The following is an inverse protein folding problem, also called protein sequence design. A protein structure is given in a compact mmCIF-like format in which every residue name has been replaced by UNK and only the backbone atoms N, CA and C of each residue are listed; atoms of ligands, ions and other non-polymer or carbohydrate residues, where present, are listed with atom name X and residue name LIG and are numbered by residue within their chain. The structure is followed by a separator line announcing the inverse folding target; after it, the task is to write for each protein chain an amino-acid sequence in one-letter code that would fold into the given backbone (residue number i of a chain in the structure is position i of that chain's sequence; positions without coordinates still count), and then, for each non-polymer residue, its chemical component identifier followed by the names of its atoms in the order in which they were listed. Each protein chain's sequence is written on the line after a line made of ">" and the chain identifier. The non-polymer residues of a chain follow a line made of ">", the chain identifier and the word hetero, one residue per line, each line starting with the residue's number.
data_IF_005266731082
#
_entry.id   IF_005266731082
#
_cell.length_a   1.000
_cell.length_b   1.000
_cell.length_c   1.000
_cell.angle_alpha   90.00
_cell.angle_beta   90.00
_cell.angle_gamma   90.00
#
_symmetry.space_group_name_H-M   'P 1'
#
loop_
_entity.id
_entity.type
_entity.pdbx_description
1 polymer ?
#
# COMPACT_ATOMS: atom_id res chain seq x y z
N UNK A 1 7.50 -2.98 -22.24
CA UNK A 1 6.50 -3.25 -20.75
C UNK A 1 5.75 -4.46 -20.78
N UNK A 2 5.00 -4.93 -22.01
CA UNK A 2 4.09 -6.57 -22.09
C UNK A 2 5.45 -7.56 -21.49
N UNK A 3 6.91 -7.67 -21.77
CA UNK A 3 7.61 -8.58 -21.05
C UNK A 3 7.95 -8.14 -19.37
N UNK A 4 7.84 -7.08 -18.86
CA UNK A 4 8.11 -7.15 -17.88
C UNK A 4 6.84 -7.10 -16.53
N UNK A 5 6.08 -7.16 -17.33
CA UNK A 5 4.38 -6.97 -16.67
C UNK A 5 3.99 -8.41 -16.59
N UNK A 6 4.35 -9.30 -18.17
CA UNK A 6 4.64 -10.96 -18.12
C UNK A 6 5.88 -11.45 -16.80
N UNK A 7 6.53 -10.79 -16.54
CA UNK A 7 7.52 -11.55 -15.75
C UNK A 7 6.80 -11.45 -14.57
N UNK A 8 6.54 -10.05 -14.01
CA UNK A 8 5.94 -10.07 -13.01
C UNK A 8 4.56 -10.81 -12.64
N UNK A 9 3.86 -10.95 -13.32
CA UNK A 9 2.35 -12.12 -13.58
C UNK A 9 3.29 -13.69 -13.61
N UNK A 10 4.15 -13.91 -14.01
CA UNK A 10 4.50 -15.41 -14.39
C UNK A 10 5.42 -15.47 -12.52
N UNK A 11 6.03 -14.40 -12.09
CA UNK A 11 6.71 -14.27 -10.80
C UNK A 11 5.69 -14.69 -10.03
N UNK A 12 4.30 -13.82 -9.79
CA UNK A 12 3.00 -13.94 -9.08
C UNK A 12 2.23 -15.33 -9.16
N UNK A 13 2.47 -15.78 -10.19
CA UNK A 13 1.59 -17.04 -10.71
C UNK A 13 2.28 -18.50 -10.10
N UNK A 14 3.95 -18.41 -10.84
CA UNK A 14 4.44 -19.29 -10.13
C UNK A 14 5.09 -19.30 -8.64
N UNK A 15 5.10 -17.98 -7.89
CA UNK A 15 4.62 -17.98 -6.52
C UNK A 15 3.68 -18.40 -6.04
N UNK A 16 2.42 -17.99 -6.62
CA UNK A 16 0.66 -18.67 -5.60
C UNK A 16 0.65 -20.24 -6.09
N UNK A 17 1.21 -20.89 -6.90
CA UNK A 17 1.26 -22.36 -7.23
C UNK A 17 1.89 -23.31 -5.55
N UNK A 18 2.55 -22.37 -5.17
CA UNK A 18 3.33 -23.17 -3.81
C UNK A 18 4.34 -24.03 -3.89
N UNK A 19 4.72 -24.78 -5.64
CA UNK A 19 5.70 -25.65 -5.92
C UNK A 19 7.24 -25.13 -6.26
N UNK A 20 7.69 -23.57 -5.99
CA UNK A 20 8.98 -23.37 -6.45
C UNK A 20 9.92 -23.65 -5.26
N UNK A 21 10.94 -24.27 -5.68
CA UNK A 21 12.67 -24.83 -4.85
C UNK A 21 13.14 -23.51 -5.01
N UNK A 22 13.95 -23.33 -4.19
CA UNK A 22 14.93 -22.43 -3.78
C UNK A 22 16.40 -22.11 -5.43
N UNK A 23 16.48 -23.42 -6.17
CA UNK A 23 17.38 -23.44 -7.11
C UNK A 23 16.41 -22.15 -8.20
N UNK A 24 15.12 -23.03 -8.35
CA UNK A 24 14.28 -22.10 -9.30
C UNK A 24 14.38 -20.85 -9.37
N UNK A 25 14.00 -20.55 -8.04
CA UNK A 25 14.09 -18.87 -7.99
C UNK A 25 15.55 -17.87 -8.01
N UNK A 26 16.10 -18.76 -7.90
CA UNK A 26 17.57 -18.13 -7.74
C UNK A 26 18.25 -18.57 -9.58
N UNK A 27 17.48 -19.32 -10.24
CA UNK A 27 17.99 -19.46 -11.87
C UNK A 27 17.19 -18.21 -12.59
N UNK A 28 15.38 -18.45 -11.67
CA UNK A 28 14.84 -17.10 -12.78
C UNK A 28 15.27 -15.55 -12.96
N UNK A 29 15.91 -15.11 -11.32
CA UNK A 29 16.02 -14.03 -11.06
C UNK A 29 17.17 -13.95 -11.76
N UNK A 30 18.16 -14.65 -11.81
CA UNK A 30 19.60 -14.47 -12.66
C UNK A 30 19.34 -14.62 -14.06
N UNK A 31 18.18 -15.14 -15.04
CA UNK A 31 17.41 -15.13 -15.92
C UNK A 31 16.88 -13.71 -16.40
N UNK A 32 16.11 -13.52 -15.39
CA UNK A 32 15.75 -11.97 -15.62
C UNK A 32 16.33 -11.30 -15.54
N UNK A 33 17.94 -11.17 -15.01
CA UNK A 33 19.17 -10.19 -15.00
C UNK A 33 19.44 -10.19 -16.46
N UNK A 34 20.28 -11.32 -16.69
CA UNK A 34 20.40 -11.68 -18.36
C UNK A 34 19.46 -11.05 -19.49
N UNK A 35 18.35 -11.13 -18.77
CA UNK A 35 17.33 -10.79 -20.02
C UNK A 35 16.91 -9.13 -20.46
N UNK A 36 16.92 -8.29 -19.06
CA UNK A 36 17.10 -6.87 -18.80
C UNK A 36 17.95 -6.02 -20.00
N UNK A 37 17.49 -5.75 -21.21
CA UNK A 37 17.91 -4.81 -22.13
C UNK A 37 18.41 -3.17 -21.89
N UNK A 38 19.48 -3.07 -21.13
CA UNK A 38 19.95 -2.09 -20.22
C UNK A 38 19.69 -0.68 -21.26
N UNK A 39 19.81 -1.02 -22.63
CA UNK A 39 20.02 -0.04 -23.61
C UNK A 39 18.77 1.05 -23.80
N UNK A 40 17.79 0.00 -23.42
CA UNK A 40 16.42 0.72 -23.87
C UNK A 40 15.41 1.72 -22.60
N UNK A 41 15.98 1.30 -21.26
CA UNK A 41 15.54 2.03 -20.16
C UNK A 41 15.64 3.88 -20.19
N UNK A 42 16.61 4.45 -21.11
CA UNK A 42 16.48 5.54 -20.83
C UNK A 42 15.33 6.45 -21.87
N UNK A 43 14.93 6.04 -22.59
CA UNK A 43 13.61 6.28 -23.46
C UNK A 43 12.00 6.02 -22.41
N UNK A 44 12.27 5.40 -21.53
CA UNK A 44 10.81 4.84 -20.76
C UNK A 44 10.92 5.41 -19.37
N UNK A 45 11.94 5.26 -18.77
CA UNK A 45 12.51 5.29 -17.34
C UNK A 45 13.06 6.62 -16.88
N UNK A 46 12.71 7.42 -15.65
CA UNK A 46 13.53 8.59 -15.68
C UNK A 46 14.95 8.28 -14.29
N UNK A 47 15.92 8.84 -14.84
CA UNK A 47 17.23 8.67 -13.38
C UNK A 47 16.81 8.33 -13.02
N UNK A 48 16.05 8.82 -11.63
CA UNK A 48 15.96 8.57 -10.48
C UNK A 48 15.03 6.78 -10.64
N UNK A 49 14.05 6.65 -11.15
CA UNK A 49 13.32 5.08 -11.42
C UNK A 49 15.00 3.99 -11.46
N UNK A 50 15.61 4.38 -12.34
CA UNK A 50 16.49 3.69 -12.93
C UNK A 50 17.88 3.38 -11.82
N UNK A 51 18.17 4.00 -10.82
CA UNK A 51 18.73 5.07 -9.92
C UNK A 51 18.18 3.49 -8.69
N UNK A 52 16.58 4.10 -8.24
CA UNK A 52 15.76 3.07 -7.66
C UNK A 52 16.15 1.64 -8.07
N UNK A 53 16.11 0.78 -9.37
CA UNK A 53 15.53 -0.19 -10.27
C UNK A 53 17.51 -0.72 -9.45
N UNK A 54 18.54 -0.39 -9.97
CA UNK A 54 19.63 -0.45 -9.33
C UNK A 54 20.20 -0.91 -7.97
N UNK A 55 19.82 0.46 -7.34
CA UNK A 55 19.76 -0.12 -5.59
C UNK A 55 18.51 -1.42 -4.93
N UNK A 56 17.86 -1.24 -5.50
CA UNK A 56 17.06 -2.37 -5.28
C UNK A 56 17.50 -4.25 -5.69
N UNK A 57 18.09 -4.35 -6.82
CA UNK A 57 18.91 -5.36 -7.67
C UNK A 57 20.37 -5.74 -6.08
N UNK A 58 20.52 -4.65 -5.90
CA UNK A 58 21.86 -4.70 -4.89
C UNK A 58 21.52 -4.89 -3.78
N UNK A 59 20.63 -4.44 -3.43
CA UNK A 59 19.91 -4.61 -1.71
C UNK A 59 19.06 -6.35 -2.29
N UNK A 60 18.93 -6.64 -2.77
CA UNK A 60 17.78 -7.87 -2.82
C UNK A 60 19.24 -9.03 -2.73
N UNK A 61 19.94 -8.73 -3.63
CA UNK A 61 21.50 -9.40 -3.89
C UNK A 61 22.36 -9.67 -2.58
N UNK A 62 22.36 -8.40 -1.82
CA UNK A 62 22.90 -8.41 -0.58
C UNK A 62 22.14 -9.16 0.75
N UNK A 63 20.47 -9.13 0.72
CA UNK A 63 19.96 -9.93 1.21
C UNK A 63 20.20 -11.15 1.23
N UNK A 64 19.59 -11.96 0.01
CA UNK A 64 19.75 -13.28 -0.14
C UNK A 64 20.75 -14.03 0.23
N UNK A 65 22.45 -13.24 -0.21
CA UNK A 65 23.48 -13.56 0.14
C UNK A 65 24.18 -13.83 1.57
N UNK A 66 23.25 -13.21 1.91
CA UNK A 66 23.47 -13.75 3.67
C UNK A 66 22.51 -14.93 4.16
N UNK A 67 22.96 -16.29 4.69
CA UNK A 67 21.89 -17.36 4.72
C UNK A 67 20.79 -17.28 5.96
N UNK A 68 21.55 -16.66 7.30
CA UNK A 68 20.51 -16.52 8.44
C UNK A 68 19.24 -15.30 7.40
N UNK A 69 19.69 -14.08 7.01
CA UNK A 69 18.59 -13.18 6.29
C UNK A 69 17.63 -13.79 5.90
N UNK A 70 18.62 -14.49 4.58
CA UNK A 70 17.19 -15.66 3.20
C UNK A 70 16.10 -16.34 3.68
N UNK A 71 16.89 -16.98 5.29
CA UNK A 71 15.30 -18.03 5.71
C UNK A 71 14.62 -16.60 5.94
N UNK A 72 14.56 -15.74 6.79
CA UNK A 72 13.82 -14.81 7.46
C UNK A 72 13.18 -13.92 6.16
N UNK A 73 13.87 -13.95 5.34
CA UNK A 73 13.15 -13.24 3.52
C UNK A 73 12.27 -14.43 3.26
N UNK A 74 12.80 -15.15 3.26
CA UNK A 74 11.93 -16.24 2.76
C UNK A 74 9.87 -16.62 3.39
N UNK A 75 10.28 -16.35 4.96
CA UNK A 75 9.27 -16.67 5.79
C UNK A 75 8.44 -15.93 6.07
N UNK A 76 8.81 -13.95 5.79
CA UNK A 76 8.14 -12.83 5.61
C UNK A 76 7.23 -12.85 3.73
N UNK A 77 7.92 -13.53 2.88
CA UNK A 77 7.22 -13.56 1.36
C UNK A 77 6.46 -14.53 1.93
N UNK A 78 6.41 -15.51 2.25
CA UNK A 78 5.28 -16.77 2.43
C UNK A 78 4.13 -16.25 3.33
N UNK A 79 4.45 -15.46 4.46
CA UNK A 79 3.95 -14.79 4.90
C UNK A 79 2.49 -13.62 4.34
N UNK A 80 3.51 -13.00 3.67
CA UNK A 80 2.85 -11.67 2.45
C UNK A 80 1.97 -12.69 1.59
N UNK A 81 1.95 -13.93 1.36
CA UNK A 81 1.40 -14.30 0.34
C UNK A 81 0.13 -15.76 0.84
N UNK A 82 0.01 -15.39 2.15
CA UNK A 82 -1.01 -16.08 2.61
C UNK A 82 -2.66 -14.59 2.07
N UNK A 83 -3.57 -15.56 2.43
CA UNK A 83 -4.82 -15.21 1.59
C UNK A 83 -5.33 -14.44 2.26
N UNK A 84 -5.04 -13.88 3.53
CA UNK A 84 -5.76 -13.01 3.94
C UNK A 84 -4.94 -11.40 3.48
N UNK A 85 -3.76 -10.95 3.15
CA UNK A 85 -2.75 -10.29 2.01
C UNK A 85 -3.48 -10.20 0.83
N UNK A 86 -3.45 -11.70 0.20
CA UNK A 86 -3.32 -11.50 -1.31
C UNK A 86 -4.97 -10.81 -1.63
N UNK A 87 -5.87 -11.62 -0.59
CA UNK A 87 -7.18 -11.52 -1.27
C UNK A 87 -7.51 -9.82 -1.07
N UNK A 88 -6.81 -8.92 -0.46
CA UNK A 88 -7.06 -7.58 -0.37
C UNK A 88 -6.07 -6.77 -1.31
N UNK A 89 -5.01 -7.07 -1.92
CA UNK A 89 -4.14 -7.04 -2.73
C UNK A 89 -4.84 -6.95 -4.20
N UNK A 90 -5.32 -7.97 -4.85
CA UNK A 90 -6.17 -8.33 -5.80
C UNK A 90 -7.08 -7.36 -5.95
N UNK A 91 -7.88 -7.38 -5.10
CA UNK A 91 -8.59 -6.48 -4.78
C UNK A 91 -8.71 -4.98 -5.18
N UNK A 92 -7.60 -4.68 -4.77
CA UNK A 92 -6.80 -3.31 -5.22
C UNK A 92 -6.18 -2.96 -6.52
N UNK A 93 -5.89 -4.14 -6.83
CA UNK A 93 -5.07 -4.09 -8.02
C UNK A 93 -6.75 -4.42 -9.27
N UNK A 94 -7.70 -5.47 -9.03
CA UNK A 94 -8.49 -5.20 -9.89
C UNK A 94 -9.57 -3.76 -9.69
N UNK A 95 -9.47 -2.80 -8.61
CA UNK A 95 -10.00 -1.92 -8.30
C UNK A 95 -9.10 -0.42 -9.59
N UNK A 96 -8.03 -0.63 -9.21
CA UNK A 96 -7.09 0.46 -9.69
C UNK A 96 -7.57 0.01 -11.51
N UNK A 97 -6.99 -1.46 -12.16
CA UNK A 97 -7.40 -1.23 -13.67
C UNK A 97 -8.60 -0.80 -13.57
N UNK A 98 -10.00 -0.51 -12.93
CA UNK A 98 -11.17 -0.43 -13.21
C UNK A 98 -11.20 1.33 -13.71
N UNK A 99 -10.27 1.74 -12.62
CA UNK A 99 -9.85 3.35 -12.39
C UNK A 99 -9.04 4.04 -13.45
N UNK A 100 -8.10 2.97 -13.95
CA UNK A 100 -7.52 3.53 -15.34
C UNK A 100 -8.40 3.11 -16.22
N UNK A 101 -9.28 2.49 -16.69
CA UNK A 101 -10.29 1.94 -18.02
C UNK A 101 -11.07 3.10 -17.91
N UNK A 102 -11.41 3.60 -16.78
CA UNK A 102 -12.27 4.67 -16.40
C UNK A 102 -11.52 6.18 -17.32
N UNK A 103 -10.21 5.84 -16.85
CA UNK A 103 -9.36 6.88 -16.91
C UNK A 103 -9.33 7.32 -18.73
N UNK A 104 -9.15 5.86 -18.90
CA UNK A 104 -8.61 6.27 -20.38
C UNK A 104 -9.81 6.49 -21.29
N UNK A 105 -11.36 6.63 -21.14
CA UNK A 105 -12.38 7.14 -21.58
C UNK A 105 -12.19 8.76 -21.92
N UNK A 106 -11.29 9.58 -20.88
CA UNK A 106 -11.16 10.86 -21.07
C UNK A 106 -10.24 11.56 -22.37
N UNK A 107 -10.37 12.39 -22.90
CA UNK A 107 -9.64 12.77 -24.02
C UNK A 107 -7.86 13.13 -23.59
N UNK A 108 -7.81 13.68 -22.35
CA UNK A 108 -6.91 13.36 -22.03
C UNK A 108 -5.73 12.76 -21.47
N UNK A 109 -5.96 11.48 -21.23
CA UNK A 109 -5.57 10.76 -20.85
C UNK A 109 -4.14 9.86 -21.70
N UNK A 110 -3.28 9.66 -21.61
CA UNK A 110 -2.00 9.20 -22.17
C UNK A 110 -1.37 7.90 -21.79
N UNK A 111 -0.93 7.06 -22.15
CA UNK A 111 0.00 6.00 -22.01
C UNK A 111 0.69 6.04 -20.69
N UNK A 112 1.61 7.48 -20.74
CA UNK A 112 2.58 7.96 -19.79
C UNK A 112 2.08 7.70 -18.73
N UNK A 113 1.11 8.06 -18.14
CA UNK A 113 0.50 8.26 -17.00
C UNK A 113 0.28 6.62 -16.34
N UNK A 114 0.06 5.83 -17.02
CA UNK A 114 -0.01 4.76 -16.46
C UNK A 114 1.17 4.39 -14.95
N UNK A 115 2.09 4.34 -15.57
CA UNK A 115 3.50 4.45 -14.51
C UNK A 115 2.84 5.05 -13.45
N UNK A 116 2.66 6.51 -13.45
CA UNK A 116 2.63 7.00 -12.11
C UNK A 116 1.25 6.38 -11.23
N UNK A 117 0.27 6.06 -11.73
CA UNK A 117 -0.83 5.39 -11.40
C UNK A 117 -0.35 4.24 -10.89
N UNK A 118 0.55 3.23 -11.36
CA UNK A 118 0.62 1.78 -10.64
C UNK A 118 1.98 2.29 -9.99
N UNK A 119 3.03 3.20 -9.91
CA UNK A 119 3.86 3.78 -9.05
C UNK A 119 3.01 3.97 -7.58
N UNK A 120 1.69 4.97 -7.88
CA UNK A 120 1.36 5.86 -6.71
C UNK A 120 0.13 4.61 -6.12
N UNK A 121 -0.36 3.31 -6.65
CA UNK A 121 -1.41 1.90 -6.22
C UNK A 121 0.03 1.48 -5.44
N UNK A 122 1.05 1.35 -6.06
CA UNK A 122 1.94 0.43 -5.08
C UNK A 122 1.91 1.17 -3.52
N UNK A 123 2.70 2.42 -4.20
CA UNK A 123 3.26 3.00 -2.72
C UNK A 123 2.41 3.36 -1.67
N UNK A 124 1.05 3.94 -2.02
CA UNK A 124 0.15 4.95 -1.80
C UNK A 124 -0.93 4.27 -1.39
N UNK A 125 -1.47 3.75 -2.35
CA UNK A 125 -2.43 2.99 -2.31
C UNK A 125 -3.05 1.74 -1.59
N UNK A 126 -1.33 1.04 -1.78
CA UNK A 126 -1.73 -0.31 -0.85
C UNK A 126 -1.66 -0.10 0.47
N UNK A 127 -0.71 0.92 1.32
CA UNK A 127 -0.58 1.47 2.87
C UNK A 127 -1.44 2.09 3.21
N UNK A 128 -2.03 2.77 2.37
CA UNK A 128 -3.69 3.38 2.89
C UNK A 128 -4.78 2.44 2.94
N UNK A 129 -4.64 1.75 2.27
CA UNK A 129 -5.68 0.47 2.45
C UNK A 129 -5.70 -0.14 3.27
N UNK A 130 -4.47 -0.83 3.92
CA UNK A 130 -3.88 -1.72 4.64
C UNK A 130 -3.98 -0.77 6.35
N UNK A 131 -3.69 0.19 6.40
CA UNK A 131 -3.74 1.38 7.42
C UNK A 131 -4.33 1.36 7.86
N UNK A 132 -5.85 1.30 7.35
CA UNK A 132 -7.27 1.56 7.96
C UNK A 132 -7.66 0.21 8.90
N UNK A 133 -6.87 -1.16 8.51
CA UNK A 133 -6.96 -1.90 9.36
C UNK A 133 -6.34 -2.36 10.45
N UNK A 134 -5.16 -1.28 10.77
CA UNK A 134 -4.52 -1.34 12.04
C UNK A 134 -4.78 -0.24 13.08
N UNK A 135 -5.50 0.72 12.44
CA UNK A 135 -5.86 2.02 13.46
C UNK A 135 -7.22 1.59 14.54
N UNK A 136 -7.41 0.93 15.69
CA UNK A 136 -8.44 1.00 16.43
C UNK A 136 -8.82 2.12 16.46
N UNK A 137 -10.18 2.26 16.04
CA UNK A 137 -11.09 3.51 17.29
C UNK A 137 -11.11 4.93 16.88
N UNK A 138 -10.92 4.97 15.77
CA UNK A 138 -10.88 7.10 15.59
C UNK A 138 -11.56 7.31 14.66
N UNK A 139 -13.06 7.81 15.07
CA UNK A 139 -14.28 8.21 13.86
C UNK A 139 -13.45 9.44 13.03
N UNK A 140 -12.62 9.95 13.00
CA UNK A 140 -11.66 10.71 12.14
C UNK A 140 -10.31 10.15 11.47
N UNK A 141 -10.01 8.76 11.40
CA UNK A 141 -9.20 8.43 10.96
C UNK A 141 -9.33 8.71 9.04
N UNK A 142 -10.26 8.51 8.49
CA UNK A 142 -10.42 9.27 6.94
C UNK A 142 -10.22 10.44 6.81
N UNK A 143 -10.34 11.13 7.88
CA UNK A 143 -10.28 12.54 7.42
C UNK A 143 -9.13 13.11 8.18
N UNK A 144 -8.66 12.57 9.15
CA UNK A 144 -6.62 12.53 9.03
C UNK A 144 -5.65 12.08 8.47
N UNK A 145 -6.04 10.94 7.58
CA UNK A 145 -5.10 10.83 6.33
C UNK A 145 -5.53 11.08 5.11
N UNK A 146 -6.80 12.07 4.66
CA UNK A 146 -6.97 12.64 3.76
C UNK A 146 -5.98 14.16 4.39
N UNK A 147 -6.39 14.66 5.35
CA UNK A 147 -5.08 15.98 6.23
C UNK A 147 -4.16 15.43 5.94
N UNK A 148 -3.23 14.33 6.03
CA UNK A 148 -1.87 14.41 6.09
C UNK A 148 -1.73 14.31 4.88
N UNK A 149 -2.13 13.58 3.95
CA UNK A 149 -1.70 13.65 2.53
C UNK A 149 -1.93 14.58 1.51
N UNK A 150 -2.63 15.53 1.98
CA UNK A 150 -3.14 16.68 0.97
C UNK A 150 -2.63 17.80 1.07
N UNK A 151 -1.84 18.70 1.65
CA UNK A 151 -1.63 19.73 1.75
C UNK A 151 -0.12 19.95 1.02
N UNK A 152 0.83 19.08 1.85
CA UNK A 152 2.33 19.54 1.87
C UNK A 152 2.90 18.81 0.64
N UNK A 153 2.97 16.91 1.59
CA UNK A 153 3.55 16.05 0.95
C UNK A 153 3.01 15.74 -0.72
N UNK A 154 2.16 16.04 -0.90
CA UNK A 154 1.61 15.84 -2.40
C UNK A 154 2.37 17.14 -3.60
N UNK A 155 2.43 18.16 -3.01
CA UNK A 155 3.50 19.18 -3.88
C UNK A 155 4.98 18.70 -3.52
N UNK A 156 5.25 18.21 -2.80
CA UNK A 156 7.08 17.88 -2.74
C UNK A 156 7.00 16.73 -3.50
N UNK A 157 6.24 15.39 -3.25
CA UNK A 157 6.24 14.29 -4.36
C UNK A 157 6.23 14.67 -5.47
N UNK A 158 5.42 15.54 -5.79
CA UNK A 158 5.28 16.15 -7.75
C UNK A 158 6.69 16.91 -7.85
N UNK A 159 7.40 17.64 -7.34
CA UNK A 159 8.24 18.35 -7.60
C UNK A 159 9.51 17.47 -7.22
N UNK A 160 9.27 16.66 -6.56
CA UNK A 160 10.52 15.30 -6.91
C UNK A 160 10.09 14.94 -8.14
N UNK A 161 9.19 13.94 -7.98
CA UNK A 161 8.78 13.13 -9.35
C UNK A 161 8.89 13.35 -10.73
N UNK A 162 8.98 14.72 -10.95
CA UNK A 162 8.81 15.26 -12.30
C UNK A 162 10.33 15.77 -12.59
N UNK A 163 10.79 15.90 -11.95
CA UNK A 163 12.27 16.58 -11.94
C UNK A 163 13.49 15.50 -11.36
N UNK A 164 13.95 15.57 -12.07
CA UNK A 164 15.14 14.29 -11.86
C UNK A 164 16.83 14.85 -11.71
N UNK A 165 17.58 14.20 -11.12
CA UNK A 165 19.19 14.51 -11.67
C UNK A 165 19.58 13.95 -12.53
N UNK A 166 21.13 13.88 -12.66
CA UNK A 166 21.73 12.97 -13.46
C UNK A 166 21.95 11.76 -12.92
N UNK A 167 21.88 10.34 -13.53
CA UNK A 167 21.87 9.33 -12.90
C UNK A 167 22.63 9.18 -11.81
N UNK A 168 24.08 9.82 -12.16
CA UNK A 168 25.09 9.47 -11.04
C UNK A 168 24.80 10.47 -9.88
N UNK A 169 24.10 11.22 -10.25
CA UNK A 169 23.54 12.20 -8.97
C UNK A 169 22.58 11.57 -7.90
N UNK A 170 21.33 10.94 -8.70
CA UNK A 170 20.33 9.98 -8.26
C UNK A 170 21.14 8.39 -7.78
N UNK A 171 22.01 8.35 -8.38
CA UNK A 171 22.89 6.88 -7.69
C UNK A 171 23.61 7.37 -5.73
N UNK A 172 23.94 8.15 -5.95
CA UNK A 172 24.38 8.56 -4.38
C UNK A 172 23.87 9.20 -3.59
N UNK A 173 22.88 10.03 -4.72
CA UNK A 173 22.00 10.81 -3.57
C UNK A 173 21.04 9.53 -2.62
N UNK A 174 20.30 8.62 -3.32
CA UNK A 174 19.04 8.04 -3.05
C UNK A 174 19.85 6.78 -1.88
N UNK A 175 21.46 6.39 -1.61
CA UNK A 175 21.88 5.83 -0.70
C UNK A 175 21.51 6.73 0.59
N UNK A 176 22.32 7.64 0.29
CA UNK A 176 22.41 8.53 1.65
C UNK A 176 21.54 9.28 2.21
N UNK A 177 20.43 9.57 1.46
CA UNK A 177 18.81 9.54 1.92
C UNK A 177 18.41 8.66 2.67
N UNK A 178 18.24 7.43 2.25
CA UNK A 178 18.47 5.83 3.25
C UNK A 178 18.86 5.45 4.24
N UNK A 179 20.17 5.94 4.10
CA UNK A 179 21.11 6.24 5.18
C UNK A 179 20.44 6.76 6.99
N UNK A 180 20.58 8.04 6.51
CA UNK A 180 20.22 9.19 6.92
C UNK A 180 19.13 8.85 7.43
N UNK A 181 17.90 8.34 6.87
CA UNK A 181 16.57 7.78 7.43
C UNK A 181 16.55 6.40 8.18
N UNK A 182 17.49 5.72 7.71
CA UNK A 182 17.48 5.07 8.47
C UNK A 182 18.27 5.23 9.95
N UNK A 183 19.10 5.90 10.10
CA UNK A 183 19.59 5.91 11.03
C UNK A 183 18.54 7.32 12.42
N UNK A 184 17.79 8.08 11.54
CA UNK A 184 16.62 8.82 12.02
C UNK A 184 16.00 7.75 12.62
N UNK A 185 15.35 6.49 11.90
CA UNK A 185 14.32 5.86 12.85
C UNK A 185 14.80 4.83 13.80
N UNK A 186 16.08 4.37 13.59
CA UNK A 186 16.96 3.77 14.68
C UNK A 186 16.85 4.42 16.26
N UNK A 187 17.14 5.71 16.25
CA UNK A 187 17.26 6.85 16.89
C UNK A 187 16.34 6.93 17.56
N UNK A 188 14.70 6.47 16.98
CA UNK A 188 13.14 7.23 17.10
C UNK A 188 12.89 6.00 18.25
N UNK A 189 13.55 4.62 18.43
CA UNK A 189 13.60 3.45 19.56
C UNK A 189 13.93 3.34 20.71
N UNK A 190 14.59 4.37 20.94
CA UNK A 190 14.95 4.25 22.65
C UNK A 190 15.37 5.82 22.55
N UNK A 191 14.42 6.62 23.92
CA UNK A 191 14.17 8.01 24.36
C UNK A 191 15.98 8.58 24.69
N UNK A 192 16.79 7.26 24.91
CA UNK A 192 18.19 7.65 24.99
C UNK A 192 18.67 8.50 23.79
N UNK A 193 18.24 8.13 22.47
CA UNK A 193 18.99 8.82 21.56
C UNK A 193 17.98 10.17 20.99
N UNK A 194 17.52 10.73 22.09
CA UNK A 194 16.23 11.50 21.38
C UNK A 194 17.55 13.30 20.98
N UNK A 195 18.39 13.27 21.25
CA UNK A 195 19.69 14.24 21.04
C UNK A 195 19.82 13.93 19.79
N UNK A 196 20.27 13.06 19.43
CA UNK A 196 20.63 12.45 18.03
C UNK A 196 19.23 12.26 17.00
N UNK A 197 17.89 12.06 17.47
CA UNK A 197 17.18 12.39 16.92
C UNK A 197 16.70 13.63 15.85
N UNK A 198 17.08 14.43 17.39
CA UNK A 198 16.58 15.70 17.18
C UNK A 198 17.66 16.55 15.96
N UNK A 199 18.75 16.22 15.98
CA UNK A 199 20.10 16.50 14.78
C UNK A 199 19.84 15.83 13.55
N UNK A 200 19.83 14.37 13.86
CA UNK A 200 19.23 13.59 12.56
C UNK A 200 18.20 14.66 12.01
N UNK A 201 16.87 14.55 12.10
CA UNK A 201 15.76 15.56 11.94
C UNK A 201 15.98 16.51 11.33
N UNK A 202 16.95 17.90 11.85
CA UNK A 202 16.93 18.98 11.04
C UNK A 202 18.27 18.69 10.13
N UNK A 203 19.07 17.93 10.13
CA UNK A 203 19.92 17.39 8.93
C UNK A 203 19.25 16.73 7.61
N UNK A 204 17.58 15.67 7.93
CA UNK A 204 17.19 15.32 7.00
C UNK A 204 16.40 16.76 6.32
N UNK A 205 15.61 17.82 7.22
CA UNK A 205 15.01 18.50 6.82
C UNK A 205 15.70 19.52 6.03
N UNK A 206 17.02 19.57 6.57
CA UNK A 206 17.88 20.78 6.06
C UNK A 206 18.47 19.92 4.21
N UNK A 207 18.93 19.15 4.55
CA UNK A 207 18.65 18.22 2.73
C UNK A 207 17.48 18.34 2.21
N UNK A 208 16.20 17.90 2.81
CA UNK A 208 15.33 18.03 1.72
C UNK A 208 14.72 19.21 0.98
N UNK A 209 15.33 20.56 2.02
CA UNK A 209 14.87 21.66 1.28
C UNK A 209 15.68 21.86 0.41
N UNK A 210 17.42 21.32 0.71
CA UNK A 210 18.32 21.43 -0.38
C UNK A 210 17.36 21.06 -1.79
N UNK A 211 17.15 19.33 -1.73
CA UNK A 211 17.01 18.81 -2.91
C UNK A 211 15.99 20.18 -3.78
N UNK A 212 14.64 20.41 -2.50
CA UNK A 212 13.49 21.32 -3.05
C UNK A 212 14.30 22.14 -4.23
N UNK A 213 15.05 23.20 -3.12
CA UNK A 213 15.52 23.70 -3.78
C UNK A 213 16.21 24.27 -5.35
N UNK A 214 16.76 22.82 -5.18
CA UNK A 214 17.91 22.86 -6.43
C UNK A 214 16.47 22.46 -7.46
N UNK A 215 15.57 21.34 -7.26
CA UNK A 215 14.52 21.24 -7.83
C UNK A 215 13.95 22.46 -8.54
N UNK A 216 13.57 23.16 -7.53
CA UNK A 216 12.97 24.45 -8.27
C UNK A 216 14.07 25.42 -9.17
N UNK A 217 14.85 25.36 -8.82
CA UNK A 217 15.90 25.96 -9.75
C UNK A 217 15.94 25.48 -11.27
N UNK A 218 15.93 24.18 -11.36
CA UNK A 218 15.76 23.53 -12.38
C UNK A 218 14.20 23.44 -13.03
N UNK A 219 12.96 23.52 -12.43
CA UNK A 219 12.01 23.61 -12.87
C UNK A 219 12.08 24.94 -13.49
N UNK A 220 12.05 26.12 -13.24
CA UNK A 220 12.16 27.21 -13.93
C UNK A 220 13.44 27.57 -14.40
N UNK A 221 14.29 26.81 -15.14
CA UNK A 221 15.33 27.12 -16.00
C UNK A 221 14.26 26.03 -17.22
N UNK A 222 13.85 25.16 -16.99
CA UNK A 222 13.30 24.08 -18.15
C UNK A 222 12.17 24.74 -18.06
N UNK A 223 11.51 25.26 -17.83
CA UNK A 223 9.93 26.10 -17.90
C UNK A 223 9.29 26.04 -19.17
N UNK A 224 10.22 26.37 -20.04
CA UNK A 224 10.09 26.75 -21.23
C UNK A 224 9.73 25.09 -22.49
N UNK A 225 10.14 24.14 -21.41
CA UNK A 225 9.86 22.91 -22.29
C UNK A 225 9.00 21.90 -21.72
N UNK A 226 8.51 22.07 -21.17
CA UNK A 226 7.15 21.22 -20.87
C UNK A 226 5.70 21.41 -20.84
N UNK A 227 5.48 20.80 -21.37
CA UNK A 227 3.57 20.62 -21.57
C UNK A 227 2.64 21.34 -20.27
N UNK A 228 2.38 22.64 -19.97
CA UNK A 228 1.83 23.02 -19.10
C UNK A 228 0.50 22.03 -18.73
N UNK A 229 -0.15 21.40 -19.55
CA UNK A 229 -1.34 20.68 -19.40
C UNK A 229 -0.74 19.26 -19.27
N UNK A 230 0.45 18.08 -19.34
CA UNK A 230 0.77 16.86 -18.99
C UNK A 230 1.39 17.19 -16.92
N UNK A 231 2.07 18.38 -16.77
CA UNK A 231 2.12 18.69 -15.37
C UNK A 231 0.82 18.53 -14.87
N UNK A 232 -0.11 19.45 -15.03
CA UNK A 232 -1.51 19.63 -14.26
C UNK A 232 -1.96 18.71 -14.81
N UNK A 233 -2.04 17.63 -15.21
CA UNK A 233 -2.16 16.15 -14.71
C UNK A 233 -1.35 15.07 -14.10
N UNK A 234 -0.42 14.82 -14.57
CA UNK A 234 0.85 14.58 -13.30
C UNK A 234 0.65 14.94 -12.05
N UNK A 235 0.01 16.05 -11.49
CA UNK A 235 -0.14 17.05 -10.45
C UNK A 235 -1.51 16.27 -9.89
N UNK A 236 -2.38 15.99 -10.34
CA UNK A 236 -3.78 15.98 -10.15
C UNK A 236 -4.38 14.62 -10.08
N UNK A 237 -2.80 13.58 -10.79
CA UNK A 237 -3.53 12.22 -11.29
C UNK A 237 -3.37 12.20 -8.91
N UNK A 238 -2.30 12.24 -8.71
CA UNK A 238 -1.96 11.47 -6.87
C UNK A 238 -3.42 12.10 -5.84
N UNK A 239 -3.95 13.07 -6.57
CA UNK A 239 -4.64 13.63 -5.69
C UNK A 239 -6.33 13.41 -6.02
N UNK A 240 -6.51 12.60 -7.02
CA UNK A 240 -7.86 12.27 -7.80
C UNK A 240 -7.60 10.83 -7.11
N UNK A 241 -6.41 10.00 -7.37
CA UNK A 241 -6.67 8.50 -6.70
C UNK A 241 -6.51 8.68 -5.26
N UNK A 242 -5.90 9.69 -4.70
CA UNK A 242 -5.66 9.69 -2.80
C UNK A 242 -7.80 9.64 -2.50
N UNK A 243 -8.41 10.44 -3.09
CA UNK A 243 -9.80 10.31 -3.14
C UNK A 243 -10.39 9.32 -3.31
N UNK A 244 -10.46 8.66 -4.69
CA UNK A 244 -10.92 7.28 -5.31
C UNK A 244 -10.55 6.01 -4.33
N UNK A 245 -9.40 6.19 -3.54
CA UNK A 245 -8.78 5.44 -2.94
C UNK A 245 -10.11 4.99 -1.50
N UNK A 246 -10.43 6.03 -0.97
CA UNK A 246 -11.28 6.42 0.03
C UNK A 246 -12.62 5.18 0.69
N UNK A 247 -13.32 5.22 -0.76
CA UNK A 247 -14.23 4.26 -0.18
C UNK A 247 -13.80 2.82 -0.55
N UNK A 248 -12.94 2.08 -0.86
CA UNK A 248 -11.89 1.26 -0.52
C UNK A 248 -11.42 0.75 0.50
N UNK A 249 -10.24 1.86 0.62
CA UNK A 249 -10.36 2.04 2.48
C UNK A 249 -11.51 1.77 3.16
N UNK A 250 -12.34 2.16 3.06
CA UNK A 250 -13.39 2.21 4.29
C UNK A 250 -14.47 0.89 3.87
N UNK A 251 -14.44 0.02 2.62
CA UNK A 251 -14.95 -1.02 2.47
C UNK A 251 -13.96 -2.25 3.77
N UNK A 252 -12.46 -2.27 3.30
CA UNK A 252 -11.77 -3.15 3.80
C UNK A 252 -12.12 -2.76 5.15
N UNK A 253 -11.98 -1.68 6.25
CA UNK A 253 -11.83 -1.21 7.44
C UNK A 253 -13.13 -2.04 7.68
N UNK A 254 -14.58 -2.25 6.89
CA UNK A 254 -15.59 -2.81 7.45
C UNK A 254 -15.18 -4.04 7.53
N UNK A 255 -15.04 -4.63 6.42
CA UNK A 255 -14.58 -5.70 6.01
C UNK A 255 -14.05 -6.44 7.53
N UNK A 256 -13.26 -6.59 7.71
CA UNK A 256 -11.98 -6.52 8.61
C UNK A 256 -12.71 -6.90 10.07
N UNK A 257 -13.54 -5.20 10.30
CA UNK A 257 -14.15 -5.73 11.57
C UNK A 257 -15.19 -6.97 11.81
N UNK A 258 -15.71 -7.01 10.35
CA UNK A 258 -16.55 -8.44 10.52
C UNK A 258 -15.63 -9.73 10.74
N UNK A 259 -15.18 -9.80 9.91
CA UNK A 259 -13.78 -10.93 10.41
C UNK A 259 -13.37 -10.86 11.63
N UNK A 260 -13.04 -10.07 12.13
CA UNK A 260 -12.84 -10.05 13.97
C UNK A 260 -13.76 -10.30 14.02
N UNK A 261 -15.34 -10.18 13.80
CA UNK A 261 -16.36 -9.90 14.61
C UNK A 261 -16.85 -11.67 15.02
N UNK A 262 -16.94 -12.04 13.34
CA UNK A 262 -16.91 -13.56 12.97
C UNK A 262 -16.11 -14.45 13.96
N UNK A 263 -14.81 -14.15 13.76
CA UNK A 263 -13.72 -15.13 14.58
C UNK A 263 -13.67 -15.05 15.84
N UNK A 264 -14.62 -13.88 16.63
CA UNK A 264 -14.91 -14.31 17.87
C UNK A 264 -16.07 -14.40 18.10
N UNK A 265 -16.92 -14.25 17.34
CA UNK A 265 -18.19 -15.25 17.30
C UNK A 265 -18.08 -16.32 17.33
N UNK A 266 -16.91 -17.15 16.58
CA UNK A 266 -16.66 -18.67 16.05
C UNK A 266 -16.43 -19.44 17.53
N UNK A 267 -15.78 -18.87 18.68
CA UNK A 267 -15.34 -19.38 19.81
C UNK A 267 -16.64 -19.49 20.60
N UNK A 268 -18.10 -18.84 20.62
CA UNK A 268 -18.79 -18.73 21.29
C UNK A 268 -20.30 -18.85 20.59
N UNK A 269 -20.11 -19.90 19.46
CA UNK A 269 -21.23 -20.08 18.80
C UNK A 269 -21.44 -21.68 18.70
N UNK A 270 -22.56 -22.33 18.57
CA UNK A 270 -22.61 -24.15 18.54
C UNK A 270 -21.60 -24.42 16.88
N UNK A 271 -21.22 -25.76 17.37
CA UNK A 271 -20.32 -26.28 16.06
C UNK A 271 -21.47 -26.46 15.16
N UNK A 272 -22.76 -26.34 14.92
CA UNK A 272 -23.53 -26.51 13.73
C UNK A 272 -22.82 -25.39 12.62
N UNK A 273 -22.53 -25.96 11.68
CA UNK A 273 -21.95 -24.93 10.42
C UNK A 273 -23.69 -23.76 9.44
N UNK A 274 -24.43 -24.99 9.86
CA UNK A 274 -26.02 -23.95 8.66
C UNK A 274 -25.97 -22.77 10.26
N UNK A 275 -26.28 -22.96 11.32
CA UNK A 275 -26.92 -21.94 12.24
C UNK A 275 -25.66 -21.20 12.60
N UNK A 276 -24.15 -21.24 12.41
CA UNK A 276 -23.23 -20.10 12.39
C UNK A 276 -23.41 -19.75 10.94
N UNK A 277 -23.90 -20.08 9.78
CA UNK A 277 -23.96 -19.62 8.33
C UNK A 277 -25.07 -18.51 8.54
N UNK A 278 -25.99 -18.74 9.22
CA UNK A 278 -27.89 -18.12 9.62
C UNK A 278 -27.53 -16.64 10.68
N UNK A 279 -27.13 -16.60 11.28
CA UNK A 279 -26.30 -15.88 12.08
C UNK A 279 -25.64 -14.54 11.91
N UNK A 280 -24.48 -15.97 11.11
CA UNK A 280 -23.65 -14.46 10.16
C UNK A 280 -24.39 -13.60 9.22
N UNK A 281 -25.11 -14.45 9.10
CA UNK A 281 -25.86 -13.27 7.79
C UNK A 281 -26.91 -12.27 8.27
N UNK A 282 -27.65 -12.69 9.54
CA UNK A 282 -28.33 -11.81 9.65
C UNK A 282 -27.76 -10.54 10.20
N UNK A 283 -26.21 -11.03 10.86
CA UNK A 283 -25.73 -9.41 11.39
C UNK A 283 -25.39 -9.29 10.34
N UNK A 284 -25.18 -9.28 9.23
CA UNK A 284 -24.52 -8.59 7.50
C UNK A 284 -25.89 -7.70 7.31
N UNK A 285 -26.92 -8.43 7.21
CA UNK A 285 -28.07 -7.54 7.26
C UNK A 285 -28.38 -6.37 7.66
N UNK A 286 -28.35 -6.57 9.01
CA UNK A 286 -28.38 -5.50 10.54
C UNK A 286 -27.69 -4.33 10.42
N UNK A 287 -26.22 -4.67 9.43
CA UNK A 287 -25.30 -3.93 9.85
C UNK A 287 -24.66 -3.45 8.58
N UNK A 288 -24.82 -4.10 7.59
CA UNK A 288 -24.90 -3.42 6.29
C UNK A 288 -23.86 -3.19 6.10
N UNK A 289 -22.84 -2.03 5.29
CA UNK A 289 -21.94 -1.18 5.06
C UNK A 289 -21.49 -0.63 6.21
N UNK A 290 -22.18 -0.65 7.06
CA UNK A 290 -21.80 0.67 7.86
C UNK A 290 -20.33 -0.17 9.21
N UNK A 291 -19.11 0.67 9.26
CA UNK A 291 -18.29 0.47 10.15
C UNK A 291 -18.75 0.75 11.65
N UNK A 292 -19.50 1.99 11.46
CA UNK A 292 -20.16 2.12 13.01
C UNK A 292 -20.80 1.29 13.56
N UNK A 293 -21.72 0.56 12.85
CA UNK A 293 -22.53 -1.03 13.46
C UNK A 293 -22.23 -1.65 13.58
N UNK A 294 -20.96 -2.31 12.97
CA UNK A 294 -20.45 -3.45 13.00
C UNK A 294 -19.80 -3.36 14.33
N UNK A 295 -18.89 -2.25 14.11
CA UNK A 295 -18.09 -1.73 15.96
C UNK A 295 -18.43 -2.17 16.93
N UNK A 296 -19.85 -1.48 16.99
CA UNK A 296 -20.79 -1.30 17.99
C UNK A 296 -21.42 -2.53 18.45
N UNK A 297 -21.48 -3.29 17.58
CA UNK A 297 -22.46 -4.73 17.75
C UNK A 297 -21.32 -5.59 18.23
N UNK A 298 -20.23 -5.78 17.80
CA UNK A 298 -18.85 -6.08 18.38
C UNK A 298 -18.73 -5.80 19.94
N UNK A 299 -18.32 -4.60 20.25
CA UNK A 299 -18.70 -4.08 21.50
C UNK A 299 -19.35 -4.18 22.40
N UNK A 300 -20.85 -4.15 22.08
CA UNK A 300 -21.48 -4.19 23.40
C UNK A 300 -22.40 -5.43 23.14
N UNK A 301 -22.71 -6.21 22.30
CA UNK A 301 -24.06 -7.50 21.74
C UNK A 301 -22.89 -8.72 22.22
N UNK A 302 -21.66 -8.50 21.46
CA UNK A 302 -21.16 -10.10 21.55
C UNK A 302 -20.49 -10.77 23.05
N UNK A 303 -21.47 -9.76 23.87
CA UNK A 303 -20.91 -10.53 25.44
C UNK A 303 -21.88 -11.24 25.42
N UNK A 304 -23.48 -10.71 24.71
CA UNK A 304 -24.74 -11.58 24.59
C UNK A 304 -24.91 -13.08 24.16
N UNK A 305 -23.96 -13.50 23.26
CA UNK A 305 -23.99 -14.56 22.72
C UNK A 305 -23.23 -15.78 23.14
N UNK A 306 -24.00 -16.92 23.45
CA UNK A 306 -23.31 -17.94 23.66
C UNK A 306 -24.00 -19.46 23.00
N UNK A 307 -23.31 -20.21 23.18
CA UNK A 307 -23.33 -22.04 22.69
C UNK A 307 -24.66 -22.15 22.12
N UNK A 308 -25.08 -22.46 22.99
CA UNK A 308 -26.54 -22.93 22.84
C UNK A 308 -28.03 -21.91 22.72
N UNK A 309 -27.24 -20.80 22.35
CA UNK A 309 -28.52 -19.35 21.82
C UNK A 309 -29.27 -20.28 20.83
N UNK A 310 -31.24 -20.35 21.20
CA UNK A 310 -31.52 -20.52 19.91
C UNK A 310 -31.82 -19.46 18.68
N UNK A 311 -32.37 -19.98 17.53
CA UNK A 311 -32.25 -19.17 16.81
C UNK A 311 -33.40 -17.79 17.23
N UNK A 312 -34.35 -17.97 17.96
CA UNK A 312 -35.31 -16.91 17.97
C UNK A 312 -35.12 -16.05 19.04
N UNK A 313 -34.08 -16.43 19.90
CA UNK A 313 -33.01 -16.00 20.86
C UNK A 313 -32.26 -14.21 20.22
N UNK A 314 -31.53 -15.23 19.08
CA UNK A 314 -30.25 -14.31 17.92
C UNK A 314 -31.08 -13.49 17.32
N UNK A 315 -32.61 -13.73 16.65
CA UNK A 315 -33.52 -12.68 15.89
C UNK A 315 -33.63 -11.59 16.79
N UNK A 316 -34.36 -11.90 17.88
CA UNK A 316 -34.61 -11.06 19.22
C UNK A 316 -33.55 -9.96 19.31
N UNK A 317 -32.07 -10.50 19.71
CA UNK A 317 -31.27 -10.04 19.92
C UNK A 317 -30.28 -9.19 18.62
N UNK A 318 -31.17 -9.58 17.37
CA UNK A 318 -30.35 -8.16 15.85
C UNK A 318 -31.62 -7.50 16.47
N UNK A 319 -33.16 -8.19 16.58
CA UNK A 319 -33.98 -6.68 16.81
C UNK A 319 -33.96 -5.45 17.42
N UNK A 320 -33.25 -6.52 18.61
CA UNK A 320 -33.07 -5.13 19.74
C UNK A 320 -31.72 -4.16 19.19
N UNK A 321 -30.65 -4.86 18.40
CA UNK A 321 -30.04 -3.89 18.12
C UNK A 321 -30.46 -2.69 16.82
N UNK A 322 -30.94 -3.53 16.03
CA UNK A 322 -31.91 -2.47 15.07
C UNK A 322 -32.61 -1.25 15.81
N UNK A 323 -33.42 -1.76 16.92
CA UNK A 323 -34.29 -0.82 17.45
C UNK A 323 -33.56 0.56 17.91
N UNK A 324 -32.02 -0.03 18.73
CA UNK A 324 -31.13 0.87 19.57
C UNK A 324 -30.58 1.93 19.04
N UNK A 325 -30.09 1.73 17.18
CA UNK A 325 -29.71 1.92 16.01
C UNK A 325 -30.11 3.73 15.04
#
# INVERSE_FOLDING_TARGET
>A
MKRIFSFILVFIAGFILGEMDIKSITSIVIKGISQLDFASFPDIFSSREIAIGIWIIIFTIFILSKPKIRDSVFNVVRTATSKQIIIPLVIIIIYSTILIVIASLFSFWELNYLKDVTFWVIFVGVPVSFGVITINENNHYFTNILKRNFKFIVIVEFLLSTITFSILTELILLPLLTFLILLETVATTKDEYYKVKKLLSFITAFVGFGILGLTLKKAIENYVTFNSLDLLIKFTIPIALSFLFIPIAYCFATFSEYQQLFISMSFKEPKDKIIKRKHRWEIIKACKLSYRKVTHFKKIYLKNIYVNMSNDEFNQLIENFQKKM
#
